data_IF_763806071478
#
_entry.id   IF_763806071478
#
_cell.length_a   1.000
_cell.length_b   1.000
_cell.length_c   1.000
_cell.angle_alpha   90.00
_cell.angle_beta   90.00
_cell.angle_gamma   90.00
#
_symmetry.space_group_name_H-M   'P 1'
#
loop_
_entity.id
_entity.type
_entity.pdbx_description
1 polymer ?
#
# COMPACT_ATOMS: atom_id res chain seq x y z
N UNK A 1 0.43 10.32 12.65
CA UNK A 1 1.61 9.57 11.56
C UNK A 1 1.06 9.58 10.30
N UNK A 2 0.16 8.39 10.19
CA UNK A 2 -0.18 8.19 8.28
C UNK A 2 -0.87 9.97 7.49
N UNK A 3 -1.29 10.66 8.57
CA UNK A 3 -1.48 11.92 7.64
C UNK A 3 -0.52 12.24 7.43
N UNK A 4 0.97 12.75 7.65
CA UNK A 4 1.75 12.77 7.51
C UNK A 4 2.70 12.32 5.87
N UNK A 5 2.27 10.97 6.16
CA UNK A 5 2.81 10.11 4.99
C UNK A 5 1.90 10.22 3.73
N UNK A 6 0.76 10.45 4.10
CA UNK A 6 -0.43 10.96 2.86
C UNK A 6 -0.20 12.42 1.87
N UNK A 7 0.75 13.35 3.01
CA UNK A 7 1.02 14.76 1.58
C UNK A 7 2.46 14.18 1.36
N UNK A 8 3.30 12.90 1.17
CA UNK A 8 4.56 13.32 0.06
C UNK A 8 4.70 13.11 -1.28
N UNK A 9 3.25 12.77 -2.08
CA UNK A 9 3.60 12.68 -3.29
C UNK A 9 2.99 14.18 -3.72
N UNK A 10 3.71 14.60 -4.90
CA UNK A 10 3.70 15.83 -5.48
C UNK A 10 3.24 14.97 -6.74
N UNK A 11 2.53 15.23 -7.14
CA UNK A 11 2.12 15.09 -8.96
C UNK A 11 2.49 15.63 -9.68
N UNK A 12 3.01 15.64 -10.64
CA UNK A 12 3.92 16.80 -11.42
C UNK A 12 3.22 17.01 -12.93
N UNK A 13 2.00 17.99 -12.85
CA UNK A 13 1.36 17.69 -14.04
C UNK A 13 2.01 18.51 -15.42
N UNK A 14 2.28 18.02 -16.65
CA UNK A 14 3.11 18.71 -17.57
C UNK A 14 1.81 19.96 -17.74
N UNK A 15 1.99 21.43 -17.70
CA UNK A 15 0.84 22.46 -18.32
C UNK A 15 1.42 23.19 -19.72
N UNK A 16 0.78 22.99 -21.20
CA UNK A 16 0.84 23.88 -22.28
C UNK A 16 0.53 24.51 -22.17
N UNK A 17 0.89 25.78 -22.73
CA UNK A 17 0.57 26.99 -22.99
C UNK A 17 0.51 27.83 -24.13
N UNK A 18 -0.19 28.98 -24.43
CA UNK A 18 0.33 29.87 -25.52
C UNK A 18 0.92 31.36 -25.40
N UNK A 19 1.09 31.20 -24.07
CA UNK A 19 2.10 32.52 -23.05
C UNK A 19 2.62 31.90 -22.50
N UNK A 20 3.84 32.53 -21.46
CA UNK A 20 5.07 32.39 -20.95
C UNK A 20 3.97 32.41 -19.58
N UNK A 21 4.48 31.79 -18.68
CA UNK A 21 5.92 31.25 -17.74
C UNK A 21 6.35 29.52 -18.65
N UNK A 22 6.92 29.57 -18.41
CA UNK A 22 7.31 28.29 -19.25
C UNK A 22 8.66 27.78 -19.54
N UNK A 23 9.23 26.63 -20.28
CA UNK A 23 10.10 26.26 -21.04
C UNK A 23 9.56 25.99 -22.86
N UNK A 24 10.07 26.65 -23.39
CA UNK A 24 9.98 27.12 -24.76
C UNK A 24 9.99 25.60 -25.73
N UNK A 25 8.94 25.18 -25.92
CA UNK A 25 8.83 24.11 -27.11
C UNK A 25 9.44 24.80 -28.77
N UNK A 26 10.77 25.24 -28.73
CA UNK A 26 10.95 25.17 -30.43
C UNK A 26 10.19 24.90 -31.59
N UNK A 27 9.75 23.32 -31.43
CA UNK A 27 9.48 22.72 -32.70
C UNK A 27 7.82 23.44 -32.46
N UNK A 28 7.49 23.62 -32.07
CA UNK A 28 6.01 24.36 -31.58
C UNK A 28 5.66 25.81 -31.81
N UNK A 29 6.75 26.33 -31.40
CA UNK A 29 6.91 27.49 -31.77
C UNK A 29 7.34 27.59 -33.75
N UNK A 30 8.38 27.26 -34.08
CA UNK A 30 8.20 27.02 -35.29
C UNK A 30 6.89 26.59 -36.24
N UNK A 31 6.25 25.79 -35.70
CA UNK A 31 4.55 24.77 -35.82
C UNK A 31 3.85 26.65 -36.45
N UNK A 32 3.63 27.08 -35.05
CA UNK A 32 3.14 28.53 -35.18
C UNK A 32 3.19 29.82 -35.82
N UNK A 33 4.24 29.67 -35.68
CA UNK A 33 5.06 30.77 -36.77
C UNK A 33 5.03 30.50 -38.24
N UNK A 34 4.99 28.95 -39.04
CA UNK A 34 4.72 28.58 -40.35
C UNK A 34 3.01 28.85 -40.42
N UNK A 35 2.21 28.29 -39.66
CA UNK A 35 1.05 28.49 -39.67
C UNK A 35 0.46 30.44 -39.91
N UNK A 36 1.16 31.10 -38.83
CA UNK A 36 0.65 32.48 -38.83
C UNK A 36 1.32 33.16 -40.67
N UNK A 37 2.49 32.47 -40.57
CA UNK A 37 2.84 32.91 -42.38
C UNK A 37 2.05 32.60 -43.74
N UNK A 38 0.86 31.92 -43.14
CA UNK A 38 0.21 31.37 -44.02
C UNK A 38 -1.50 32.07 -43.84
N UNK A 39 -1.38 32.81 -42.87
CA UNK A 39 -2.64 33.57 -43.15
C UNK A 39 -3.51 32.89 -41.87
N UNK A 40 -3.13 31.19 -41.26
CA UNK A 40 -4.12 30.66 -40.55
C UNK A 40 -4.10 31.20 -39.26
N UNK A 41 -5.08 31.03 -38.25
CA UNK A 41 -5.30 30.96 -36.74
C UNK A 41 -4.81 29.62 -36.05
N UNK A 42 -3.33 29.96 -35.34
CA UNK A 42 -3.20 28.81 -34.15
C UNK A 42 -3.54 28.78 -33.15
N UNK A 43 -3.12 27.53 -33.17
CA UNK A 43 -3.78 26.75 -31.93
C UNK A 43 -2.49 26.03 -31.44
N UNK A 44 -1.47 26.98 -31.57
CA UNK A 44 -0.34 26.04 -30.34
C UNK A 44 0.59 26.87 -29.52
N UNK A 45 0.63 25.71 -28.48
CA UNK A 45 0.80 26.03 -27.19
C UNK A 45 2.52 25.11 -26.90
N UNK A 46 3.52 26.72 -27.37
CA UNK A 46 4.79 26.70 -27.51
C UNK A 46 4.95 26.46 -25.83
N UNK A 47 4.81 27.05 -25.06
CA UNK A 47 5.24 27.24 -23.58
C UNK A 47 5.06 25.74 -23.43
N UNK A 48 5.91 25.31 -22.21
CA UNK A 48 5.34 23.76 -21.24
C UNK A 48 6.39 24.16 -19.99
N UNK A 49 5.55 23.90 -18.95
CA UNK A 49 5.58 24.30 -17.56
C UNK A 49 5.18 23.05 -16.46
N UNK A 50 6.25 22.42 -15.21
CA UNK A 50 5.80 21.35 -15.05
C UNK A 50 4.62 22.31 -13.62
N UNK A 51 3.88 21.69 -13.63
CA UNK A 51 3.35 22.42 -12.51
C UNK A 51 3.20 21.29 -11.03
N UNK A 52 3.70 21.58 -9.89
CA UNK A 52 3.65 20.45 -8.85
C UNK A 52 1.95 20.86 -8.30
N UNK A 53 1.34 19.87 -8.28
CA UNK A 53 -0.28 19.93 -8.01
C UNK A 53 -0.16 19.04 -5.86
N UNK A 54 -0.19 19.50 -5.27
CA UNK A 54 -0.76 18.48 -3.80
C UNK A 54 -1.67 17.76 -4.49
N UNK A 55 -1.99 16.88 -4.92
CA UNK A 55 -3.30 16.39 -4.73
C UNK A 55 -3.82 16.12 -3.64
N UNK A 56 -4.96 16.70 -3.54
CA UNK A 56 -5.66 17.02 -2.39
C UNK A 56 -7.14 15.59 -2.18
N UNK A 57 -6.73 14.74 -3.01
CA UNK A 57 -6.68 13.08 -2.74
C UNK A 57 -5.90 12.20 -2.22
N UNK A 58 -6.70 11.56 -0.92
CA UNK A 58 -6.15 10.90 0.24
C UNK A 58 -5.60 9.41 -0.88
N UNK A 59 -3.65 9.62 -0.87
CA UNK A 59 -3.43 8.53 -1.41
C UNK A 59 -2.84 7.72 -0.65
N UNK A 60 -2.92 7.35 0.38
CA UNK A 60 -2.75 6.18 1.09
C UNK A 60 -3.67 5.25 0.81
N UNK A 61 -2.81 4.15 0.38
CA UNK A 61 -3.63 2.56 0.11
C UNK A 61 -3.34 1.44 0.97
N UNK A 62 -4.09 0.60 1.69
CA UNK A 62 -3.62 -0.13 2.58
C UNK A 62 -4.09 -1.38 2.53
N UNK A 63 -3.36 -2.73 2.05
CA UNK A 63 -3.80 -4.20 1.85
C UNK A 63 -3.43 -4.99 3.64
N UNK A 64 -4.70 -5.31 3.96
CA UNK A 64 -4.21 -6.27 4.92
C UNK A 64 -4.98 -7.46 4.85
N UNK A 65 -3.54 -8.56 4.91
CA UNK A 65 -3.60 -9.58 5.21
C UNK A 65 -3.96 -10.52 6.23
N UNK A 66 -4.63 -11.08 6.66
CA UNK A 66 -4.39 -11.99 8.25
C UNK A 66 -4.69 -13.49 8.25
N UNK A 67 -3.75 -14.50 8.33
CA UNK A 67 -3.66 -15.74 8.67
C UNK A 67 -4.34 -16.40 9.33
N UNK A 68 -5.06 -17.19 8.94
CA UNK A 68 -6.18 -17.92 10.17
C UNK A 68 -5.81 -19.72 10.09
N UNK A 69 -3.84 -20.00 9.74
CA UNK A 69 -3.59 -21.00 10.04
C UNK A 69 -4.07 -21.66 11.40
N UNK A 70 -4.08 -23.45 11.50
CA UNK A 70 -3.73 -23.40 13.03
C UNK A 70 -3.24 -22.84 14.21
N UNK A 71 -1.73 -22.27 13.66
CA UNK A 71 -0.77 -21.82 14.57
C UNK A 71 -1.45 -20.49 15.28
N UNK A 72 -2.33 -19.73 14.38
CA UNK A 72 -3.07 -18.13 14.54
C UNK A 72 -4.02 -18.94 15.86
N UNK A 73 -4.59 -19.96 16.00
CA UNK A 73 -5.69 -19.95 16.66
C UNK A 73 -5.90 -19.06 17.88
N UNK A 74 -4.93 -19.00 18.74
CA UNK A 74 -4.25 -18.16 20.26
C UNK A 74 -4.57 -16.74 20.03
N UNK A 75 -4.71 -16.20 18.93
CA UNK A 75 -4.24 -14.89 18.50
C UNK A 75 -5.46 -13.97 17.83
N UNK A 76 -6.28 -15.34 17.30
CA UNK A 76 -8.00 -14.74 16.43
C UNK A 76 -7.96 -13.48 17.44
N UNK A 77 -8.36 -13.35 18.74
CA UNK A 77 -9.21 -11.86 19.11
C UNK A 77 -8.22 -10.71 18.50
N UNK A 78 -6.59 -10.66 19.19
CA UNK A 78 -6.13 -9.36 18.56
C UNK A 78 -5.90 -9.20 17.47
N UNK A 79 -5.68 -10.13 16.28
CA UNK A 79 -5.81 -10.17 14.99
C UNK A 79 -6.61 -9.43 14.70
N UNK A 80 -8.19 -9.77 14.96
CA UNK A 80 -9.17 -9.33 14.34
C UNK A 80 -9.52 -8.07 14.62
N UNK A 81 -8.96 -7.63 16.26
CA UNK A 81 -8.80 -5.96 16.43
C UNK A 81 -8.11 -5.30 15.77
N UNK A 82 -6.68 -5.96 15.68
CA UNK A 82 -5.87 -5.25 14.72
C UNK A 82 -6.58 -5.44 13.68
N UNK A 83 -7.05 -5.82 12.28
CA UNK A 83 -7.43 -5.44 11.70
C UNK A 83 -8.53 -4.96 11.49
N UNK A 84 -9.20 -4.74 11.96
CA UNK A 84 -10.31 -3.68 12.04
C UNK A 84 -10.01 -2.21 12.77
N UNK A 85 -8.84 -2.02 13.66
CA UNK A 85 -8.72 -0.97 13.90
C UNK A 85 -7.46 0.02 13.14
N UNK A 86 -6.45 -1.02 12.48
CA UNK A 86 -6.16 -0.88 10.70
C UNK A 86 -7.05 -0.15 10.36
N UNK A 87 -8.62 -0.82 9.65
CA UNK A 87 -9.40 -0.21 9.35
C UNK A 87 -10.04 1.02 9.39
N UNK A 88 -10.00 1.32 10.50
CA UNK A 88 -10.86 2.67 10.98
C UNK A 88 -9.71 3.36 10.78
N UNK A 89 -8.29 3.10 11.23
CA UNK A 89 -7.16 4.34 11.14
C UNK A 89 -7.12 4.71 9.71
N UNK A 90 -7.28 3.87 8.40
CA UNK A 90 -6.94 4.08 7.52
C UNK A 90 -8.35 4.80 6.88
N UNK A 91 -9.94 4.74 7.54
CA UNK A 91 -10.58 5.90 7.28
C UNK A 91 -10.59 7.22 7.48
N UNK A 92 -10.33 7.19 8.65
CA UNK A 92 -10.01 8.34 9.42
C UNK A 92 -9.46 9.11 8.52
N UNK A 93 -8.55 8.88 7.98
CA UNK A 93 -7.46 9.91 6.97
C UNK A 93 -7.91 9.30 5.53
N UNK A 94 -9.23 9.16 5.22
CA UNK A 94 -9.45 9.04 3.42
C UNK A 94 -8.75 8.40 2.51
N UNK A 95 -8.38 7.04 3.24
CA UNK A 95 -7.66 6.31 2.56
C UNK A 95 -8.44 5.00 1.91
N UNK A 96 -7.70 4.25 1.29
CA UNK A 96 -8.46 3.27 0.90
C UNK A 96 -7.75 1.66 1.47
N UNK A 97 -9.02 0.96 1.78
CA UNK A 97 -8.44 -0.16 2.55
C UNK A 97 -9.13 -1.34 2.17
N UNK A 98 -8.44 -2.70 1.68
CA UNK A 98 -8.85 -3.91 1.61
C UNK A 98 -8.51 -4.43 2.52
N UNK A 99 -9.14 -5.93 2.55
CA UNK A 99 -8.74 -6.74 4.01
C UNK A 99 -9.35 -8.05 3.24
N UNK A 100 -8.39 -9.28 3.48
CA UNK A 100 -8.21 -10.45 3.26
C UNK A 100 -7.64 -11.63 4.11
N UNK A 101 -8.94 -12.44 4.47
CA UNK A 101 -8.16 -13.56 5.25
C UNK A 101 -7.62 -14.70 4.76
N UNK A 102 -6.41 -15.26 4.95
CA UNK A 102 -6.28 -16.59 3.87
C UNK A 102 -5.00 -18.32 5.08
N UNK A 103 -5.60 -18.94 4.49
CA UNK A 103 -5.41 -20.11 5.13
C UNK A 103 -5.20 -21.11 3.52
N UNK A 104 -6.00 -22.12 3.66
CA UNK A 104 -6.70 -22.99 2.57
C UNK A 104 -7.10 -22.47 1.78
N UNK A 105 -8.09 -21.34 1.68
CA UNK A 105 -9.00 -20.52 0.82
C UNK A 105 -8.57 -18.92 0.75
N UNK A 106 -8.83 -17.99 0.35
CA UNK A 106 -8.31 -16.63 0.14
C UNK A 106 -10.11 -16.16 0.40
N UNK A 107 -10.53 -15.36 1.60
CA UNK A 107 -11.39 -14.83 2.06
C UNK A 107 -11.48 -13.32 2.11
N UNK A 108 -12.08 -12.87 1.02
CA UNK A 108 -12.39 -11.23 1.53
C UNK A 108 -12.74 -10.77 2.23
N UNK A 109 -12.66 -10.17 3.23
CA UNK A 109 -13.51 -9.52 4.11
C UNK A 109 -14.30 -8.10 4.19
N UNK A 110 -13.25 -7.49 3.35
CA UNK A 110 -13.30 -5.88 3.49
C UNK A 110 -12.77 -5.64 1.66
N UNK A 111 -13.69 -5.03 1.30
CA UNK A 111 -13.43 -4.75 0.11
C UNK A 111 -12.92 -2.81 -0.24
N UNK A 112 -12.02 -2.67 -1.36
CA UNK A 112 -12.12 -1.37 -1.37
C UNK A 112 -12.97 -0.25 -0.95
N UNK A 113 -12.88 0.68 -0.40
CA UNK A 113 -14.46 1.17 -0.07
C UNK A 113 -15.59 1.14 0.37
N UNK A 114 -15.20 0.18 1.11
CA UNK A 114 -16.16 -0.52 1.88
C UNK A 114 -15.52 -0.15 3.68
N UNK A 115 -16.63 -0.62 4.64
CA UNK A 115 -16.05 0.00 6.01
C UNK A 115 -16.83 -1.34 6.76
N UNK A 116 -15.46 -1.66 7.77
CA UNK A 116 -16.48 -3.14 9.06
C UNK A 116 -16.75 -1.98 9.88
N UNK A 117 -18.32 -2.37 10.06
CA UNK A 117 -19.23 -2.01 11.49
C UNK A 117 -18.91 -2.70 12.42
N UNK A 118 -18.33 -3.71 12.74
CA UNK A 118 -18.19 -4.53 13.77
C UNK A 118 -16.51 -5.30 13.89
N UNK A 119 -15.74 -6.05 14.74
CA UNK A 119 -14.98 -6.68 14.76
C UNK A 119 -15.21 -8.38 14.33
N UNK A 120 -15.27 -8.52 13.19
CA UNK A 120 -15.40 -10.11 12.50
C UNK A 120 -13.91 -10.95 12.93
N UNK A 121 -14.34 -12.17 14.27
CA UNK A 121 -13.34 -13.03 14.41
C UNK A 121 -14.20 -14.22 13.64
N UNK A 122 -12.56 -15.07 12.95
CA UNK A 122 -12.99 -15.79 12.38
C UNK A 122 -12.49 -17.29 13.09
N UNK A 123 -12.81 -18.38 12.44
CA UNK A 123 -11.70 -19.28 13.48
C UNK A 123 -10.67 -20.31 12.70
N UNK A 124 -9.48 -19.93 12.94
CA UNK A 124 -8.44 -20.63 12.50
C UNK A 124 -8.02 -21.55 13.44
N UNK A 125 -8.20 -22.56 11.70
CA UNK A 125 -8.32 -23.76 11.64
C UNK A 125 -7.57 -24.39 10.32
N UNK A 126 -7.10 -23.51 9.45
CA UNK A 126 -6.59 -23.99 7.83
C UNK A 126 -4.93 -24.39 8.25
N UNK A 127 -5.21 -25.52 7.58
CA UNK A 127 -3.71 -26.39 7.40
C UNK A 127 -2.60 -25.58 6.21
N UNK A 128 -2.86 -24.63 5.74
CA UNK A 128 -2.03 -24.33 4.87
C UNK A 128 -2.44 -22.71 4.51
N UNK A 129 -1.52 -21.92 3.94
CA UNK A 129 -1.78 -21.00 3.17
C UNK A 129 -1.09 -20.25 2.20
N UNK A 130 -2.29 -19.79 1.99
CA UNK A 130 -2.17 -19.07 0.21
C UNK A 130 -1.71 -17.85 0.37
N UNK A 131 -0.80 -17.69 0.44
CA UNK A 131 -0.20 -16.23 0.44
C UNK A 131 0.13 -15.32 -0.84
N UNK A 132 0.37 -16.34 -1.71
CA UNK A 132 0.74 -15.37 -3.02
C UNK A 132 -1.10 -15.21 -3.87
N UNK A 133 -1.63 -16.18 -3.65
CA UNK A 133 -3.18 -16.05 -3.75
C UNK A 133 -3.91 -14.53 -2.94
N UNK A 134 -3.31 -14.35 -1.71
CA UNK A 134 -4.27 -13.30 -0.92
C UNK A 134 -3.31 -12.22 -1.49
N UNK A 135 -2.34 -12.11 -1.64
CA UNK A 135 -1.75 -10.67 -1.98
C UNK A 135 -2.47 -10.51 -3.61
N UNK A 136 -2.43 -11.38 -4.66
CA UNK A 136 -2.90 -11.00 -5.79
C UNK A 136 -4.57 -10.44 -5.47
N UNK A 137 -5.02 -11.23 -5.09
CA UNK A 137 -6.88 -10.64 -4.19
C UNK A 137 -6.70 -9.23 -4.10
N UNK A 138 -5.84 -9.07 -3.19
CA UNK A 138 -5.65 -7.70 -2.52
C UNK A 138 -4.86 -6.51 -3.92
N UNK A 139 -3.95 -6.83 -4.66
CA UNK A 139 -3.24 -6.27 -5.30
C UNK A 139 -4.38 -5.87 -6.81
N UNK A 140 -5.36 -6.64 -7.03
CA UNK A 140 -5.94 -6.80 -7.81
C UNK A 140 -7.44 -5.57 -7.25
N UNK A 141 -7.66 -5.71 -6.53
CA UNK A 141 -8.32 -5.16 -5.60
C UNK A 141 -7.91 -3.28 -5.21
N UNK A 142 -6.56 -3.50 -5.01
CA UNK A 142 -5.93 -1.75 -4.77
C UNK A 142 -5.07 -1.46 -5.46
N UNK A 143 -4.89 -2.23 -6.54
CA UNK A 143 -3.61 -1.91 -7.52
C UNK A 143 -2.50 -1.53 -6.80
N UNK A 144 -1.82 -2.11 -5.27
CA UNK A 144 -0.61 -2.24 -4.77
C UNK A 144 0.50 -1.85 -5.34
N UNK A 145 1.13 -3.23 -6.48
CA UNK A 145 2.02 -2.45 -7.01
C UNK A 145 2.73 -1.84 -8.21
N UNK A 146 0.98 -1.14 -8.39
CA UNK A 146 1.43 -0.18 -9.60
C UNK A 146 0.81 1.20 -9.27
N UNK A 147 -0.04 1.46 -8.63
CA UNK A 147 -0.93 2.65 -8.09
C UNK A 147 0.44 3.34 -7.24
N UNK A 148 -0.55 5.15 -7.25
CA UNK A 148 0.45 6.00 -6.69
C UNK A 148 -0.50 6.36 -5.62
N UNK A 149 0.64 6.97 -5.05
CA UNK A 149 0.59 7.29 -3.47
C UNK A 149 1.23 6.09 -2.54
N UNK A 150 1.24 6.78 -1.25
CA UNK A 150 1.24 6.00 -0.31
C UNK A 150 0.74 4.60 -0.29
N UNK A 151 1.30 3.47 -0.59
CA UNK A 151 0.80 2.27 -0.38
C UNK A 151 1.48 1.34 0.85
N UNK A 152 1.14 0.62 1.32
CA UNK A 152 1.04 -0.23 2.50
C UNK A 152 0.43 -1.54 2.33
N UNK A 153 1.48 -2.65 2.72
CA UNK A 153 0.61 -3.87 2.60
C UNK A 153 1.38 -4.54 4.76
N UNK A 154 0.24 -4.90 5.07
CA UNK A 154 0.03 -5.33 6.53
C UNK A 154 -0.06 -6.39 6.50
N UNK A 155 0.89 -7.49 6.91
CA UNK A 155 0.86 -8.97 7.04
C UNK A 155 0.89 -9.17 8.95
N UNK A 156 -0.53 -9.97 8.86
CA UNK A 156 -0.61 -10.47 9.83
C UNK A 156 -0.79 -12.01 10.23
N UNK A 157 0.64 -12.57 10.64
CA UNK A 157 1.04 -13.99 10.52
C UNK A 157 2.29 -14.32 11.28
N UNK A 158 2.19 -15.39 11.69
CA UNK A 158 3.92 -16.08 12.62
C UNK A 158 4.65 -16.47 11.48
N UNK A 159 4.51 -16.21 9.56
CA UNK A 159 5.42 -17.02 9.13
C UNK A 159 5.42 -18.14 9.21
N UNK A 160 5.10 -19.17 9.47
CA UNK A 160 5.42 -20.39 9.35
C UNK A 160 4.67 -21.37 8.36
N UNK A 161 5.34 -20.77 7.44
CA UNK A 161 5.32 -21.48 5.84
C UNK A 161 5.45 -22.92 5.77
N UNK A 162 4.83 -23.42 4.73
CA UNK A 162 5.38 -24.67 3.74
C UNK A 162 6.86 -23.85 2.92
N UNK A 163 7.81 -24.64 2.84
CA UNK A 163 8.67 -24.09 1.82
C UNK A 163 8.66 -23.34 0.56
N UNK A 164 7.06 -24.14 -0.30
CA UNK A 164 6.92 -23.50 -1.37
C UNK A 164 6.29 -22.19 -1.26
N UNK A 165 5.45 -21.48 -0.04
CA UNK A 165 4.63 -20.24 0.24
C UNK A 165 5.72 -19.29 0.44
N UNK A 166 6.99 -19.91 1.36
CA UNK A 166 8.47 -19.02 2.14
C UNK A 166 8.72 -18.18 0.45
N UNK A 167 8.64 -19.05 -0.39
CA UNK A 167 9.62 -18.47 -1.74
C UNK A 167 8.71 -17.58 -2.54
N UNK A 168 7.88 -17.99 -2.59
CA UNK A 168 6.39 -17.13 -2.71
C UNK A 168 5.93 -16.08 -1.63
N UNK A 169 5.91 -15.77 -0.35
CA UNK A 169 6.05 -14.27 0.37
C UNK A 169 7.33 -13.84 -0.20
N UNK A 170 8.49 -14.29 0.00
CA UNK A 170 10.16 -13.63 -0.28
C UNK A 170 9.13 -12.67 -2.00
N UNK A 171 9.20 -13.56 -2.93
CA UNK A 171 8.88 -12.89 -4.25
C UNK A 171 7.95 -11.48 -4.35
N UNK A 172 6.96 -11.59 -3.61
CA UNK A 172 6.37 -11.03 -3.06
C UNK A 172 6.39 -9.33 -2.31
N UNK A 173 7.54 -10.15 -1.14
CA UNK A 173 8.01 -8.95 -0.55
C UNK A 173 8.86 -7.88 -1.36
N UNK A 174 10.10 -9.15 -2.23
CA UNK A 174 10.67 -8.04 -2.84
C UNK A 174 10.04 -7.66 -4.27
N UNK A 175 9.09 -7.73 -4.40
CA UNK A 175 8.09 -7.03 -5.18
C UNK A 175 7.46 -5.72 -4.77
N UNK A 176 6.96 -5.98 -3.66
CA UNK A 176 6.77 -4.72 -2.95
C UNK A 176 7.61 -3.66 -2.85
N UNK A 177 8.90 -4.03 -2.17
CA UNK A 177 10.45 -3.31 -2.31
C UNK A 177 10.29 -2.51 -3.83
N UNK A 178 10.57 -3.28 -4.77
CA UNK A 178 11.13 -2.83 -6.33
C UNK A 178 9.76 -1.51 -6.46
N UNK A 179 8.36 -1.71 -6.41
CA UNK A 179 7.67 -0.71 -6.72
C UNK A 179 7.15 -0.22 -5.55
N UNK A 180 7.75 0.55 -4.62
CA UNK A 180 7.78 1.13 -3.06
C UNK A 180 6.53 1.03 -2.60
N UNK A 181 6.38 -0.41 -2.03
CA UNK A 181 5.04 -0.84 -1.33
C UNK A 181 5.62 -1.26 -0.12
N UNK A 182 5.54 -0.10 0.97
CA UNK A 182 5.53 -0.38 2.40
C UNK A 182 5.50 -1.60 2.93
N UNK A 183 6.06 -2.71 3.95
CA UNK A 183 5.21 -3.66 4.59
C UNK A 183 5.76 -3.60 6.22
N UNK A 184 4.49 -3.69 6.60
CA UNK A 184 4.35 -4.31 7.53
C UNK A 184 4.06 -5.63 8.57
N UNK A 185 5.06 -6.51 8.95
CA UNK A 185 4.30 -7.81 9.38
C UNK A 185 3.87 -7.76 10.98
N UNK A 186 3.13 -8.32 11.31
CA UNK A 186 2.67 -8.30 12.66
C UNK A 186 2.77 -10.01 13.34
N UNK A 187 3.86 -10.19 14.10
CA UNK A 187 3.39 -11.55 14.71
C UNK A 187 2.80 -11.29 15.79
N UNK A 188 1.59 -12.25 16.11
CA UNK A 188 1.06 -11.94 17.70
C UNK A 188 1.01 -13.18 18.49
N UNK A 189 2.40 -14.20 17.96
CA UNK A 189 2.25 -15.19 19.03
C UNK A 189 4.16 -15.06 19.08
N UNK A 190 4.51 -15.96 20.38
CA UNK A 190 5.68 -15.98 20.22
C UNK A 190 6.83 -17.14 19.72
N UNK A 191 7.61 -16.79 19.40
CA UNK A 191 8.50 -17.80 18.30
C UNK A 191 8.03 -17.60 16.94
N UNK A 192 7.45 -16.61 16.15
CA UNK A 192 7.39 -16.06 15.06
C UNK A 192 8.40 -15.98 14.03
N UNK A 193 8.29 -16.42 12.83
CA UNK A 193 9.42 -16.23 11.47
C UNK A 193 9.45 -15.03 11.05
N UNK A 194 8.11 -14.22 11.46
CA UNK A 194 7.99 -12.79 10.38
C UNK A 194 9.40 -11.83 10.30
N UNK A 195 10.36 -11.80 11.39
CA UNK A 195 11.69 -11.13 10.96
C UNK A 195 12.77 -12.01 9.81
N UNK A 196 12.44 -13.09 10.29
CA UNK A 196 13.48 -13.98 9.42
C UNK A 196 12.71 -14.05 7.65
N UNK A 197 11.23 -13.67 7.70
CA UNK A 197 10.52 -13.68 6.45
C UNK A 197 10.99 -12.36 5.80
N UNK A 198 11.68 -10.74 6.81
CA UNK A 198 11.33 -10.06 6.01
C UNK A 198 13.38 -9.04 6.33
N UNK A 199 13.92 -10.52 6.65
CA UNK A 199 15.36 -10.44 6.90
C UNK A 199 15.70 -9.48 5.54
N UNK A 200 16.05 -9.61 4.18
CA UNK A 200 16.35 -9.28 3.10
C UNK A 200 15.86 -8.06 2.35
N UNK A 201 14.67 -7.88 3.05
CA UNK A 201 13.48 -6.46 2.62
C UNK A 201 13.84 -5.21 3.38
N UNK A 202 12.64 -4.27 2.92
CA UNK A 202 12.68 -3.08 3.55
C UNK A 202 11.57 -3.24 4.33
N UNK A 203 10.73 -4.54 4.35
CA UNK A 203 9.75 -4.94 5.43
C UNK A 203 9.86 -4.78 6.93
N UNK A 204 9.05 -3.69 7.66
CA UNK A 204 9.18 -4.09 8.96
C UNK A 204 8.54 -5.32 9.48
N UNK A 205 9.30 -5.62 10.63
CA UNK A 205 8.47 -6.62 11.50
C UNK A 205 8.42 -6.23 12.79
N UNK A 206 7.17 -6.29 13.58
CA UNK A 206 7.49 -5.97 15.10
C UNK A 206 7.89 -7.73 15.65
N UNK A 207 8.52 -7.91 16.42
CA UNK A 207 8.60 -8.67 17.51
C UNK A 207 7.41 -9.19 18.50
N UNK A 208 8.11 -9.97 19.04
CA UNK A 208 7.13 -10.64 20.19
C UNK A 208 5.88 -10.57 20.09
N UNK A 209 5.06 -10.97 21.25
CA UNK A 209 3.79 -10.91 21.64
C UNK A 209 3.26 -9.52 21.79
N UNK A 210 2.21 -9.29 20.66
CA UNK A 210 1.30 -8.28 20.69
C UNK A 210 0.30 -7.71 21.50
N UNK A 211 0.05 -6.98 22.26
CA UNK A 211 -1.33 -6.77 22.93
C UNK A 211 -1.77 -5.56 21.47
N UNK A 212 -3.05 -5.57 21.34
CA UNK A 212 -2.98 -4.85 20.82
C UNK A 212 -3.62 -3.27 21.26
N UNK A 213 -3.86 -3.50 22.41
CA UNK A 213 -4.29 -2.04 23.42
C UNK A 213 -3.07 -1.34 23.40
N UNK A 214 -2.06 -1.37 23.74
CA UNK A 214 -0.43 -1.26 23.90
C UNK A 214 0.61 -1.52 23.11
N UNK A 215 0.08 -1.44 22.07
CA UNK A 215 0.81 -2.07 20.39
C UNK A 215 0.62 -0.69 19.29
N UNK A 216 -1.42 -0.13 20.19
CA UNK A 216 -1.45 0.86 18.89
C UNK A 216 -0.35 1.99 18.23
N UNK A 217 0.66 2.46 19.67
CA UNK A 217 1.53 3.56 19.23
C UNK A 217 2.73 2.93 18.76
N UNK A 218 3.16 1.69 18.73
CA UNK A 218 4.10 0.86 17.89
C UNK A 218 3.94 0.52 16.53
N UNK A 219 2.55 -0.25 16.78
CA UNK A 219 2.08 -0.23 15.31
C UNK A 219 2.53 1.32 14.05
N UNK A 220 1.14 1.98 14.75
CA UNK A 220 1.90 3.52 14.47
C UNK A 220 3.03 3.52 13.55
N UNK A 221 3.93 3.97 14.97
CA UNK A 221 5.15 4.02 14.31
C UNK A 221 5.68 3.20 13.53
N UNK A 222 5.60 1.84 13.50
CA UNK A 222 5.88 0.90 12.48
C UNK A 222 5.40 1.35 11.11
N UNK A 223 4.35 1.35 11.08
CA UNK A 223 3.31 1.73 9.79
C UNK A 223 4.17 3.08 8.52
N UNK A 224 4.95 3.98 10.05
CA UNK A 224 5.39 5.17 9.32
C UNK A 224 6.49 5.01 9.02
N UNK A 225 7.11 3.99 9.90
CA UNK A 225 8.74 3.68 8.85
C UNK A 225 8.69 3.10 8.15
N UNK A 226 7.74 2.02 7.55
CA UNK A 226 7.41 1.12 6.15
C UNK A 226 7.23 1.88 5.40
N UNK A 227 5.85 2.60 5.60
CA UNK A 227 6.27 3.80 4.12
C UNK A 227 7.49 4.67 4.01
N UNK A 228 8.36 5.02 5.06
CA UNK A 228 9.14 6.17 4.88
C UNK A 228 10.64 4.85 4.06
N UNK A 229 10.45 4.04 4.36
CA UNK A 229 11.53 2.88 3.92
C UNK A 229 11.06 2.96 2.60
N UNK A 230 10.24 2.54 2.22
CA UNK A 230 9.44 2.72 0.27
C UNK A 230 9.63 3.23 0.05
N UNK A 231 9.72 4.42 -0.03
CA UNK A 231 9.97 5.98 -0.67
C UNK A 231 11.82 6.18 -0.80
N UNK A 232 11.98 5.61 0.28
CA UNK A 232 13.60 5.26 -0.84
C UNK A 232 14.50 4.49 -1.76
#
# INVERSE_FOLDING_TARGET
>A
MLERAKYRERDAVEIKSELPPGRLRTRALVQGTAQRSRGMLTQVEPWRRTVRKHTDDPTLTVGVMVDISGSMSSAMQPMATTAWVMSEAVKRVQGKCAMVYFGNDVFPTLKAGQHLDEVNVYSASDGTEKFDKAFRALDGSLNLLNGNGARLLVVVSDGEYVPQEIANAKRTLEACDKNGVGVLWLPFISGSNGARMCADTKAVALGGKLDPAEASIEIGKACARALENASL
#
